data_IF_402648752653
#
_entry.id   IF_402648752653
#
_cell.length_a   1.000
_cell.length_b   1.000
_cell.length_c   1.000
_cell.angle_alpha   90.00
_cell.angle_beta   90.00
_cell.angle_gamma   90.00
#
_symmetry.space_group_name_H-M   'P 1'
#
loop_
_entity.id
_entity.type
_entity.pdbx_description
1 polymer ?
#
# COMPACT_ATOMS: atom_id res chain seq x y z
N UNK A 1 47.44 -35.81 21.41
CA UNK A 1 47.33 -34.74 20.91
C UNK A 1 46.21 -34.19 19.95
N UNK A 2 44.74 -34.09 20.42
CA UNK A 2 43.59 -33.59 20.15
C UNK A 2 43.55 -32.46 19.25
N UNK A 3 44.20 -31.08 19.21
CA UNK A 3 43.80 -30.01 19.06
C UNK A 3 43.68 -29.16 17.71
N UNK A 4 43.75 -30.51 16.85
CA UNK A 4 43.35 -29.70 15.35
C UNK A 4 41.67 -29.97 14.89
N UNK A 5 41.87 -31.03 15.37
CA UNK A 5 39.75 -31.60 15.38
C UNK A 5 39.16 -30.50 16.15
N UNK A 6 39.51 -29.66 17.40
CA UNK A 6 38.99 -28.61 17.88
C UNK A 6 38.87 -27.47 17.12
N UNK A 7 39.72 -27.08 16.07
CA UNK A 7 40.53 -26.03 15.84
C UNK A 7 39.66 -26.12 14.78
N UNK A 8 39.04 -26.98 13.58
CA UNK A 8 38.41 -26.92 12.79
C UNK A 8 37.22 -26.91 13.22
N UNK A 9 36.64 -27.53 14.07
CA UNK A 9 35.11 -26.82 14.63
C UNK A 9 34.78 -25.81 15.33
N UNK A 10 36.06 -25.07 15.67
CA UNK A 10 35.80 -22.98 16.46
C UNK A 10 35.64 -22.70 15.14
N UNK A 11 36.88 -23.10 13.83
CA UNK A 11 36.36 -22.09 12.75
C UNK A 11 35.40 -22.37 11.80
N UNK A 12 34.52 -23.55 11.71
CA UNK A 12 32.86 -23.90 10.88
C UNK A 12 31.98 -23.14 12.17
N UNK A 13 32.52 -23.07 13.63
CA UNK A 13 31.65 -22.47 13.99
C UNK A 13 31.46 -20.85 14.11
N UNK A 14 32.48 -20.23 13.79
CA UNK A 14 32.51 -19.16 13.86
C UNK A 14 32.17 -18.31 12.58
N UNK A 15 32.42 -19.29 11.02
CA UNK A 15 31.99 -18.66 9.77
C UNK A 15 30.46 -19.15 9.85
N UNK A 16 29.94 -20.18 11.01
CA UNK A 16 28.33 -20.35 10.58
C UNK A 16 27.82 -19.03 11.34
N UNK A 17 28.22 -18.56 12.14
CA UNK A 17 28.36 -17.23 13.22
C UNK A 17 28.28 -15.87 12.22
N UNK A 18 29.23 -16.08 11.61
CA UNK A 18 29.67 -14.93 10.52
C UNK A 18 28.34 -14.90 9.54
N UNK A 19 28.02 -15.76 8.94
CA UNK A 19 26.97 -16.05 7.72
C UNK A 19 25.15 -16.06 8.15
N UNK A 20 25.49 -16.04 9.44
CA UNK A 20 23.85 -15.89 10.30
C UNK A 20 24.26 -14.51 10.49
N UNK A 21 25.22 -13.70 11.08
CA UNK A 21 24.93 -12.14 11.43
C UNK A 21 25.53 -11.48 10.17
N UNK A 22 25.50 -11.91 9.00
CA UNK A 22 25.40 -11.18 7.70
C UNK A 22 23.68 -11.40 7.13
N UNK A 23 23.34 -12.57 6.98
CA UNK A 23 22.06 -12.91 7.23
C UNK A 23 20.77 -11.82 7.78
N UNK A 24 21.06 -11.83 9.39
CA UNK A 24 20.46 -11.04 10.19
C UNK A 24 20.86 -9.51 9.65
N UNK A 25 21.61 -9.00 8.94
CA UNK A 25 21.98 -7.45 8.95
C UNK A 25 21.09 -7.53 7.83
N UNK A 26 21.52 -7.76 6.88
CA UNK A 26 20.65 -7.91 5.18
C UNK A 26 19.43 -8.34 5.38
N UNK A 27 18.81 -8.69 6.46
CA UNK A 27 17.39 -8.65 6.58
C UNK A 27 17.17 -7.38 7.45
N UNK A 28 17.79 -7.49 8.35
CA UNK A 28 17.55 -5.73 9.56
C UNK A 28 17.97 -4.88 8.47
N UNK A 29 18.39 -4.71 7.80
CA UNK A 29 18.65 -3.39 6.47
C UNK A 29 17.56 -3.20 4.98
N UNK A 30 17.11 -4.06 5.32
CA UNK A 30 16.04 -4.33 4.64
C UNK A 30 14.95 -3.57 5.06
N UNK A 31 14.99 -4.05 6.23
CA UNK A 31 13.60 -3.44 7.58
C UNK A 31 13.90 -2.07 7.64
N UNK A 32 14.52 -1.60 7.54
CA UNK A 32 15.09 -0.34 7.79
C UNK A 32 15.19 0.69 6.94
N UNK A 33 15.03 0.16 5.60
CA UNK A 33 14.44 0.97 4.42
C UNK A 33 13.09 1.46 4.63
N UNK A 34 12.00 0.83 5.59
CA UNK A 34 10.98 1.57 5.73
C UNK A 34 10.57 2.77 6.27
N UNK A 35 10.74 3.50 5.71
CA UNK A 35 10.88 5.10 6.16
C UNK A 35 9.32 5.34 6.23
N UNK A 36 8.46 5.26 7.10
CA UNK A 36 7.06 5.61 7.09
C UNK A 36 6.98 6.90 8.18
N UNK A 37 6.62 8.18 7.23
CA UNK A 37 5.95 9.15 7.97
C UNK A 37 4.65 8.99 8.43
N UNK A 38 4.89 8.87 10.18
CA UNK A 38 3.56 8.85 10.58
C UNK A 38 3.02 10.37 10.48
N UNK A 39 1.75 10.26 9.47
CA UNK A 39 1.04 11.09 9.29
C UNK A 39 0.44 11.95 10.79
N UNK A 40 0.29 13.59 11.07
CA UNK A 40 0.03 14.61 12.10
C UNK A 40 -0.83 14.78 11.13
N UNK A 41 -2.07 14.33 12.37
CA UNK A 41 -3.49 15.17 12.71
C UNK A 41 -4.59 13.92 12.91
N UNK A 42 -5.20 13.88 14.13
CA UNK A 42 -6.22 13.63 14.50
C UNK A 42 -7.32 15.01 14.42
N UNK A 43 -8.01 14.62 13.82
CA UNK A 43 -9.54 16.06 14.35
C UNK A 43 -10.59 14.97 15.07
N UNK A 44 -11.04 16.32 15.94
CA UNK A 44 -11.81 15.73 17.20
C UNK A 44 -12.75 14.55 16.80
N UNK A 45 -13.66 13.77 18.13
CA UNK A 45 -14.28 13.13 17.76
C UNK A 45 -16.07 13.56 17.97
N UNK A 46 -16.42 12.95 16.39
CA UNK A 46 -17.74 13.33 16.28
C UNK A 46 -18.68 12.42 17.14
N UNK A 47 -19.80 13.32 17.48
CA UNK A 47 -20.80 12.39 18.59
C UNK A 47 -21.44 11.39 17.73
N UNK A 48 -21.28 9.97 18.03
CA UNK A 48 -22.63 8.98 17.44
C UNK A 48 -23.76 9.47 17.50
N UNK A 49 -24.76 9.97 16.21
CA UNK A 49 -26.08 9.64 17.00
C UNK A 49 -26.75 8.47 16.54
N UNK A 50 -27.14 7.67 17.21
CA UNK A 50 -27.50 6.60 17.08
C UNK A 50 -29.06 6.62 15.98
N UNK A 51 -29.17 6.02 15.32
CA UNK A 51 -30.15 6.23 14.29
C UNK A 51 -30.57 4.28 14.68
N UNK A 52 -31.74 3.77 15.48
CA UNK A 52 -31.80 2.63 15.92
C UNK A 52 -32.51 1.91 14.63
N UNK A 53 -31.61 1.26 13.42
CA UNK A 53 -32.33 0.31 12.43
C UNK A 53 -32.03 -1.20 13.66
N UNK A 54 -32.74 -2.02 12.96
CA UNK A 54 -32.73 -3.54 13.42
C UNK A 54 -30.95 -3.88 13.32
N UNK A 55 -30.18 -4.24 14.65
CA UNK A 55 -28.71 -4.18 13.84
C UNK A 55 -28.35 -5.80 13.67
N UNK A 56 -27.49 -5.49 12.28
CA UNK A 56 -26.88 -6.46 11.88
C UNK A 56 -26.24 -7.29 12.66
N UNK A 57 -26.12 -8.61 12.55
CA UNK A 57 -24.49 -9.47 13.05
C UNK A 57 -23.53 -8.59 12.34
N UNK A 58 -23.29 -7.87 11.58
CA UNK A 58 -22.25 -7.07 11.26
C UNK A 58 -22.04 -5.61 12.44
N UNK A 59 -23.32 -5.59 12.31
CA UNK A 59 -23.60 -4.14 13.49
C UNK A 59 -23.04 -4.14 14.93
N UNK A 60 -23.53 -5.92 15.98
CA UNK A 60 -22.92 -6.23 16.87
C UNK A 60 -21.76 -6.37 16.50
N UNK A 61 -20.72 -6.97 15.70
CA UNK A 61 -19.39 -6.95 15.70
C UNK A 61 -18.45 -5.99 15.44
N UNK A 62 -18.94 -5.02 14.68
CA UNK A 62 -18.04 -3.83 14.64
C UNK A 62 -18.35 -2.57 15.57
N UNK A 63 -19.72 -2.89 16.13
CA UNK A 63 -20.09 -1.77 17.45
C UNK A 63 -19.30 -2.25 18.49
N UNK A 64 -19.29 -3.74 18.92
CA UNK A 64 -18.65 -4.38 19.83
C UNK A 64 -16.96 -4.16 19.93
N UNK A 65 -16.73 -3.93 18.83
CA UNK A 65 -15.07 -3.76 18.48
C UNK A 65 -14.46 -2.30 18.71
N UNK A 66 -15.60 -1.53 18.43
CA UNK A 66 -15.15 0.06 18.67
C UNK A 66 -15.52 0.69 19.94
N UNK A 67 -16.31 -0.09 20.83
CA UNK A 67 -17.12 0.48 22.45
C UNK A 67 -15.88 1.53 23.08
N UNK A 68 -14.15 1.24 23.09
CA UNK A 68 -13.62 1.33 24.02
C UNK A 68 -12.33 2.08 23.28
N UNK A 69 -12.74 2.24 21.27
CA UNK A 69 -11.61 2.62 20.80
C UNK A 69 -11.57 3.81 20.55
N UNK A 70 -10.71 4.81 21.15
CA UNK A 70 -10.65 6.25 20.86
C UNK A 70 -9.99 6.44 19.74
N UNK A 71 -10.68 7.92 19.48
CA UNK A 71 -10.24 8.19 17.75
C UNK A 71 -11.73 8.01 17.13
N UNK A 72 -11.39 8.38 15.50
CA UNK A 72 -12.44 8.34 14.67
C UNK A 72 -11.78 7.49 13.62
N UNK A 73 -13.43 6.61 13.61
CA UNK A 73 -13.02 5.45 12.81
C UNK A 73 -14.26 5.64 11.36
N UNK A 74 -13.85 4.86 10.46
CA UNK A 74 -14.44 4.65 9.08
C UNK A 74 -14.78 3.33 8.39
N UNK A 75 -15.65 2.84 9.07
CA UNK A 75 -15.52 1.13 8.65
C UNK A 75 -16.77 1.23 7.74
N UNK A 76 -16.24 -0.08 6.61
CA UNK A 76 -17.27 -0.51 5.47
C UNK A 76 -17.31 -2.40 5.42
N UNK A 77 -17.91 -3.15 6.11
CA UNK A 77 -18.04 -4.22 5.62
C UNK A 77 -19.21 -5.09 4.58
N UNK A 78 -19.10 -5.57 3.85
CA UNK A 78 -19.65 -6.02 2.84
C UNK A 78 -19.15 -7.60 3.00
N UNK A 79 -20.31 -8.15 2.79
CA UNK A 79 -20.39 -9.95 2.28
C UNK A 79 -20.69 -9.86 1.19
N UNK A 80 -19.98 -10.58 0.36
CA UNK A 80 -20.30 -10.10 -1.56
C UNK A 80 -21.36 -11.34 -1.81
N UNK A 81 -21.14 -12.47 -0.85
CA UNK A 81 -22.23 -13.53 -1.12
C UNK A 81 -23.50 -13.24 -0.87
N UNK A 82 -24.00 -12.92 0.38
CA UNK A 82 -25.19 -12.37 0.92
C UNK A 82 -25.61 -11.42 0.59
N UNK A 83 -24.61 -10.23 0.16
CA UNK A 83 -25.13 -8.80 0.13
C UNK A 83 -25.22 -8.23 1.70
N UNK A 84 -24.98 -8.94 2.78
CA UNK A 84 -24.89 -8.25 4.11
C UNK A 84 -23.71 -7.51 4.40
N UNK A 85 -24.19 -5.76 4.35
CA UNK A 85 -23.34 -4.72 4.65
C UNK A 85 -23.63 -3.80 5.87
N UNK A 86 -22.21 -3.64 6.72
CA UNK A 86 -22.62 -2.64 7.56
C UNK A 86 -21.24 -0.95 7.66
N UNK A 87 -21.57 -0.20 7.42
CA UNK A 87 -20.95 1.24 6.77
C UNK A 87 -21.06 2.33 8.14
N UNK A 88 -20.06 2.82 8.48
CA UNK A 88 -19.85 3.91 9.51
C UNK A 88 -18.72 4.75 9.23
N UNK A 89 -19.55 5.56 8.91
CA UNK A 89 -18.64 6.66 8.35
C UNK A 89 -18.23 6.96 7.21
N UNK A 90 -19.18 6.04 6.31
CA UNK A 90 -18.04 5.51 4.92
C UNK A 90 -17.97 7.22 4.30
N UNK A 91 -18.05 7.90 3.89
CA UNK A 91 -17.82 8.94 3.56
C UNK A 91 -16.87 10.11 3.90
N UNK A 92 -16.41 9.84 5.34
CA UNK A 92 -15.38 10.61 6.00
C UNK A 92 -13.99 10.75 5.12
N UNK A 93 -13.37 11.58 4.86
CA UNK A 93 -12.03 11.40 4.63
C UNK A 93 -11.09 11.07 5.80
N UNK A 94 -9.78 10.45 5.04
CA UNK A 94 -9.18 9.96 6.07
C UNK A 94 -7.36 10.80 5.10
N UNK A 95 -6.10 10.97 5.44
CA UNK A 95 -5.25 10.78 4.57
C UNK A 95 -4.82 8.86 4.40
N UNK A 96 -4.60 9.33 3.39
CA UNK A 96 -4.68 7.30 2.37
C UNK A 96 -3.85 6.59 3.32
N UNK A 97 -2.52 7.28 3.94
CA UNK A 97 -1.44 6.98 4.03
C UNK A 97 -0.84 6.02 2.79
N UNK A 98 -0.62 4.56 2.64
CA UNK A 98 -0.13 4.06 1.55
C UNK A 98 -1.05 3.07 0.76
N UNK A 99 -2.49 3.72 0.83
CA UNK A 99 -3.96 3.07 0.42
C UNK A 99 -3.92 3.71 -1.27
N UNK A 100 -3.61 5.35 -1.50
CA UNK A 100 -3.55 5.72 -2.65
C UNK A 100 -2.80 4.73 -3.60
N UNK A 101 -1.94 3.31 -3.43
CA UNK A 101 -1.19 2.83 -4.17
C UNK A 101 -2.08 1.55 -5.30
N UNK A 102 -3.48 1.78 -4.16
CA UNK A 102 -4.77 1.08 -4.93
C UNK A 102 -5.00 1.99 -6.21
N UNK A 103 -4.87 3.07 -6.15
CA UNK A 103 -5.21 3.55 -7.60
C UNK A 103 -4.44 3.52 -8.43
N UNK A 104 -2.92 4.14 -8.17
CA UNK A 104 -1.54 4.08 -9.07
C UNK A 104 -1.51 2.77 -9.70
N UNK A 105 -1.73 1.52 -9.23
CA UNK A 105 -1.89 0.25 -9.74
C UNK A 105 -3.08 -0.24 -10.67
N UNK A 106 -3.88 0.42 -10.39
CA UNK A 106 -5.49 0.58 -10.98
C UNK A 106 -5.14 1.36 -12.23
N UNK A 107 -4.58 2.30 -12.11
CA UNK A 107 -4.34 3.05 -13.57
C UNK A 107 -3.16 2.52 -14.14
N UNK A 108 -2.10 1.63 -13.75
CA UNK A 108 -1.37 1.29 -14.26
C UNK A 108 -1.99 0.42 -14.90
N UNK A 109 -2.36 -0.49 -14.87
CA UNK A 109 -3.06 -1.82 -15.23
C UNK A 109 -4.15 -1.52 -16.21
N UNK A 110 -4.81 -0.06 -16.05
CA UNK A 110 -5.41 0.46 -17.78
C UNK A 110 -4.82 0.68 -18.50
N UNK A 111 -3.12 1.38 -18.62
CA UNK A 111 -2.60 1.55 -18.99
C UNK A 111 -1.99 0.55 -19.49
N UNK A 112 -1.77 -0.25 -19.30
CA UNK A 112 -1.07 -1.52 -19.53
C UNK A 112 -2.35 -2.30 -20.92
N UNK A 113 -3.32 -2.80 -20.16
CA UNK A 113 -4.88 -2.71 -21.16
C UNK A 113 -4.35 -1.63 -22.42
N UNK A 114 -4.35 -0.60 -22.23
CA UNK A 114 -4.70 0.55 -23.52
C UNK A 114 -3.29 0.99 -24.44
N UNK A 115 -2.37 -0.16 -24.01
CA UNK A 115 -1.03 -0.75 -24.64
C UNK A 115 0.03 0.98 -24.43
N UNK A 116 -0.21 1.32 -23.78
CA UNK A 116 0.26 3.14 -23.69
C UNK A 116 1.71 2.76 -22.06
N UNK A 117 1.54 1.85 -21.60
CA UNK A 117 2.39 1.33 -20.49
C UNK A 117 2.95 0.15 -20.48
N UNK A 118 4.06 -0.31 -20.70
CA UNK A 118 4.54 -1.96 -20.60
C UNK A 118 4.99 -2.48 -19.95
N UNK A 119 4.81 -3.47 -19.57
CA UNK A 119 5.00 -4.71 -17.99
C UNK A 119 6.92 -4.36 -17.90
N UNK A 120 7.32 -4.89 -18.93
CA UNK A 120 8.68 -4.62 -19.16
C UNK A 120 9.72 -3.47 -19.23
N UNK A 121 8.84 -2.13 -19.15
CA UNK A 121 8.86 -0.95 -19.57
C UNK A 121 10.02 -0.53 -18.07
N UNK A 122 11.53 -0.19 -18.18
CA UNK A 122 11.90 -0.30 -17.09
C UNK A 122 11.86 1.15 -16.72
N UNK A 123 11.82 1.76 -15.58
CA UNK A 123 11.54 3.27 -14.50
C UNK A 123 12.88 3.44 -13.93
N UNK A 124 13.65 4.82 -14.05
CA UNK A 124 14.71 4.65 -13.03
C UNK A 124 14.55 6.13 -12.98
N UNK A 125 14.90 6.92 -11.72
CA UNK A 125 15.42 7.54 -11.37
C UNK A 125 16.55 7.53 -10.33
N UNK A 126 17.16 8.68 -10.05
CA UNK A 126 18.06 8.81 -8.87
C UNK A 126 18.03 8.71 -7.76
N UNK A 127 19.04 7.99 -6.45
CA UNK A 127 18.23 8.59 -5.39
C UNK A 127 18.04 9.83 -4.67
N UNK A 128 18.98 10.67 -5.02
CA UNK A 128 18.77 12.11 -4.74
C UNK A 128 17.42 12.22 -5.30
N UNK A 129 16.85 12.43 -7.00
CA UNK A 129 15.87 12.67 -6.99
C UNK A 129 14.60 12.15 -6.30
N UNK A 130 14.35 11.13 -5.37
CA UNK A 130 13.86 10.10 -4.98
C UNK A 130 13.57 10.55 -4.05
N UNK A 131 14.42 11.04 -3.48
CA UNK A 131 14.71 11.77 -1.77
C UNK A 131 13.97 12.99 -1.90
N UNK A 132 14.09 13.89 -2.95
CA UNK A 132 13.79 14.99 -2.96
C UNK A 132 12.19 15.20 -3.53
N UNK A 133 11.70 14.34 -4.37
CA UNK A 133 10.13 14.16 -4.38
C UNK A 133 8.97 13.78 -2.98
N UNK A 134 10.30 12.78 -2.38
CA UNK A 134 9.21 12.49 -1.23
C UNK A 134 9.65 12.95 -0.13
N UNK A 135 10.53 14.30 0.44
CA UNK A 135 11.25 15.49 1.00
C UNK A 135 11.95 14.60 2.33
N UNK A 136 12.65 13.35 1.71
CA UNK A 136 13.44 13.00 2.85
C UNK A 136 14.89 13.33 2.57
N UNK A 137 14.70 14.10 4.41
CA UNK A 137 16.41 14.14 4.57
C UNK A 137 17.30 13.30 4.93
N UNK A 138 18.45 13.48 4.36
CA UNK A 138 19.11 12.63 4.40
C UNK A 138 20.86 13.19 3.54
N UNK A 139 22.08 13.05 5.04
CA UNK A 139 23.42 13.28 4.70
C UNK A 139 24.04 12.20 3.96
N UNK A 140 23.45 10.95 3.77
CA UNK A 140 24.00 10.34 3.39
C UNK A 140 24.45 10.66 1.58
N UNK A 141 25.19 10.39 1.38
CA UNK A 141 26.16 10.43 -0.38
C UNK A 141 24.63 9.62 -1.05
N UNK A 142 23.92 9.49 -1.98
CA UNK A 142 23.34 9.25 -3.38
C UNK A 142 23.83 7.87 -3.67
N UNK A 143 23.67 6.48 -3.52
CA UNK A 143 23.95 5.26 -3.82
C UNK A 143 23.67 5.12 -5.26
N UNK A 144 23.14 5.70 -6.10
CA UNK A 144 23.10 5.72 -7.70
C UNK A 144 21.86 6.27 -8.05
N UNK A 145 21.49 5.42 -9.40
CA UNK A 145 20.05 5.18 -9.69
C UNK A 145 19.20 4.05 -9.07
N UNK A 146 17.88 3.92 -8.78
CA UNK A 146 17.04 2.97 -8.80
C UNK A 146 16.41 3.08 -10.06
N UNK A 147 16.35 1.35 -10.16
CA UNK A 147 15.73 0.93 -11.67
C UNK A 147 15.00 -0.59 -11.13
N UNK A 148 13.82 -0.10 -12.04
CA UNK A 148 12.90 -1.66 -11.89
C UNK A 148 11.74 -1.43 -13.23
N UNK A 149 11.45 -2.72 -13.55
CA UNK A 149 10.36 -2.87 -14.36
C UNK A 149 9.13 -2.38 -13.85
N UNK A 150 8.55 -1.97 -14.45
CA UNK A 150 6.71 -1.73 -14.19
C UNK A 150 6.03 -2.50 -13.59
N UNK A 151 6.40 -3.98 -13.96
CA UNK A 151 5.72 -5.19 -13.14
C UNK A 151 6.45 -4.77 -12.13
N UNK A 152 7.43 -4.70 -11.68
CA UNK A 152 8.94 -4.66 -10.39
C UNK A 152 8.06 -4.02 -9.47
N UNK A 153 7.88 -2.39 -10.31
CA UNK A 153 7.10 -1.43 -9.34
C UNK A 153 6.25 -1.54 -8.77
N UNK A 154 5.10 -2.49 -9.58
CA UNK A 154 3.75 -2.79 -9.21
C UNK A 154 3.62 -3.59 -8.10
N UNK A 155 4.57 -5.00 -7.83
CA UNK A 155 4.80 -5.95 -7.17
C UNK A 155 5.34 -5.38 -5.63
N UNK A 156 6.71 -4.05 -5.70
CA UNK A 156 7.43 -4.17 -4.61
C UNK A 156 6.01 -2.82 -4.27
N UNK A 157 5.71 -1.98 -4.98
CA UNK A 157 4.45 -0.58 -4.47
C UNK A 157 3.45 -1.52 -3.48
N UNK A 158 2.88 -2.68 -4.21
CA UNK A 158 2.14 -3.50 -3.09
C UNK A 158 1.77 -4.22 -1.99
N UNK A 159 3.08 -5.19 -2.35
CA UNK A 159 3.73 -6.29 -1.32
C UNK A 159 3.87 -5.80 0.05
N UNK A 160 5.22 -4.47 -0.49
CA UNK A 160 5.90 -3.78 0.68
C UNK A 160 5.60 -2.90 0.33
N UNK A 161 4.58 -1.95 0.37
CA UNK A 161 4.66 -0.83 0.14
C UNK A 161 5.80 0.46 -0.22
N UNK A 162 6.31 -0.39 -1.16
CA UNK A 162 7.68 0.67 -1.47
C UNK A 162 7.35 1.65 -1.90
N UNK A 163 7.90 2.95 -1.33
CA UNK A 163 7.87 4.22 -1.87
C UNK A 163 8.69 4.87 -2.99
N UNK A 164 9.99 4.32 -3.50
CA UNK A 164 10.29 4.39 -4.56
C UNK A 164 9.99 3.68 -5.73
N UNK A 165 9.21 2.69 -5.48
CA UNK A 165 8.49 2.17 -6.60
C UNK A 165 6.74 3.28 -7.08
N UNK A 166 6.27 3.81 -5.95
CA UNK A 166 5.89 4.17 -5.82
C UNK A 166 5.52 5.53 -6.23
N UNK A 167 7.03 6.11 -6.30
CA UNK A 167 7.10 7.52 -7.37
C UNK A 167 8.08 7.04 -8.69
N UNK A 168 8.00 6.17 -8.94
CA UNK A 168 8.66 5.89 -10.32
C UNK A 168 7.38 5.55 -11.08
N UNK A 169 6.12 5.08 -10.69
CA UNK A 169 4.68 4.44 -10.97
C UNK A 169 4.02 5.81 -11.19
N UNK A 170 4.37 6.85 -10.30
CA UNK A 170 3.85 8.23 -10.42
C UNK A 170 3.97 9.23 -11.05
N UNK A 171 5.19 9.02 -11.24
CA UNK A 171 6.21 10.34 -12.03
C UNK A 171 5.77 9.91 -14.14
N UNK A 172 5.81 8.39 -13.97
CA UNK A 172 5.47 7.48 -14.89
C UNK A 172 3.88 7.66 -15.55
N UNK A 173 2.87 7.70 -14.64
CA UNK A 173 1.11 8.29 -15.10
C UNK A 173 0.85 8.87 -14.94
N UNK A 174 1.66 10.01 -14.34
CA UNK A 174 0.95 11.54 -13.81
C UNK A 174 0.09 11.58 -13.39
N UNK A 175 0.04 12.53 -12.77
CA UNK A 175 -1.22 13.04 -11.23
C UNK A 175 -2.42 13.37 -12.19
N UNK A 176 -2.59 13.51 -13.89
CA UNK A 176 -3.95 13.62 -14.56
C UNK A 176 -4.52 12.12 -14.40
N UNK A 177 -3.69 11.18 -14.76
CA UNK A 177 -4.38 9.70 -14.91
C UNK A 177 -4.67 8.73 -13.73
N UNK A 178 -4.38 9.45 -13.05
CA UNK A 178 -4.71 8.94 -11.30
C UNK A 178 -5.75 9.74 -11.08
N UNK A 179 -6.18 10.95 -11.30
CA UNK A 179 -7.20 11.55 -10.98
C UNK A 179 -8.66 11.31 -11.90
N UNK A 180 -7.94 11.59 -12.89
CA UNK A 180 -9.05 11.10 -14.04
C UNK A 180 -9.80 9.31 -13.85
N UNK A 181 -8.52 8.40 -13.32
CA UNK A 181 -9.21 6.86 -12.99
C UNK A 181 -10.08 7.42 -12.11
N UNK A 182 -9.59 7.95 -10.43
CA UNK A 182 -10.83 7.89 -9.37
C UNK A 182 -12.46 8.56 -10.04
N UNK A 183 -12.06 9.51 -10.75
CA UNK A 183 -13.20 10.56 -11.33
C UNK A 183 -14.43 8.94 -12.06
N UNK A 184 -13.39 8.77 -13.23
CA UNK A 184 -14.25 7.56 -14.01
C UNK A 184 -15.18 6.69 -13.67
N UNK A 185 -14.27 5.87 -12.24
CA UNK A 185 -14.58 5.13 -11.44
C UNK A 185 -16.26 5.10 -10.70
N UNK A 186 -15.94 6.56 -10.20
CA UNK A 186 -17.35 7.14 -9.46
C UNK A 186 -16.48 7.37 -7.89
N UNK A 187 -15.01 6.90 -7.47
CA UNK A 187 -14.50 7.12 -6.42
C UNK A 187 -14.49 8.49 -6.10
N UNK A 188 -15.35 9.49 -6.23
CA UNK A 188 -15.37 10.88 -6.13
C UNK A 188 -15.48 11.46 -5.02
N UNK A 189 -15.18 10.52 -3.39
CA UNK A 189 -15.60 10.68 -2.28
C UNK A 189 -13.96 10.81 -1.54
N UNK A 190 -12.70 10.45 -2.47
CA UNK A 190 -11.54 10.33 -2.25
C UNK A 190 -10.94 10.93 -3.32
N UNK A 191 -9.97 11.62 -3.09
CA UNK A 191 -8.77 12.82 -4.27
C UNK A 191 -7.41 12.36 -3.97
N UNK A 192 -7.13 12.09 -4.94
CA UNK A 192 -5.68 12.23 -5.60
C UNK A 192 -4.53 13.45 -5.31
N UNK A 193 -5.03 14.37 -4.82
CA UNK A 193 -4.65 15.69 -4.18
C UNK A 193 -3.49 15.17 -3.21
N UNK A 194 -2.61 16.44 -2.76
CA UNK A 194 -1.68 16.16 -2.11
C UNK A 194 -1.87 16.77 -0.51
N UNK A 195 -2.08 16.30 0.52
CA UNK A 195 -1.86 14.54 0.78
C UNK A 195 -3.08 13.92 0.12
N UNK A 196 -3.09 13.01 -0.52
CA UNK A 196 -4.12 11.79 -0.78
C UNK A 196 -4.74 11.28 0.09
N UNK A 197 -5.93 11.58 -0.24
CA UNK A 197 -7.46 11.17 0.81
C UNK A 197 -8.13 9.85 0.27
N UNK A 198 -8.94 9.55 1.04
CA UNK A 198 -9.23 7.97 1.06
C UNK A 198 -10.59 8.29 1.95
N UNK A 199 -11.55 7.64 1.34
CA UNK A 199 -12.76 7.40 2.59
C UNK A 199 -13.33 5.76 2.07
N UNK A 200 -13.99 4.91 3.40
CA UNK A 200 -14.00 3.74 3.39
C UNK A 200 -14.79 3.62 2.59
N UNK A 201 -15.61 4.20 1.97
CA UNK A 201 -16.82 3.83 0.99
C UNK A 201 -16.00 3.56 -0.40
N UNK A 202 -15.05 4.47 -1.15
CA UNK A 202 -14.35 3.98 -2.07
C UNK A 202 -13.81 3.33 -2.06
N UNK A 203 -12.85 3.13 -1.41
CA UNK A 203 -11.96 1.31 -0.88
C UNK A 203 -12.67 0.63 -1.12
N UNK A 204 -13.87 0.40 -0.38
CA UNK A 204 -14.66 -0.51 -0.87
C UNK A 204 -15.29 -1.19 -1.67
N UNK A 205 -15.94 0.16 -2.07
CA UNK A 205 -15.98 0.05 -3.91
C UNK A 205 -15.25 -0.63 -4.59
N UNK A 206 -13.73 -0.14 -4.62
CA UNK A 206 -12.63 -0.46 -5.80
C UNK A 206 -12.49 -2.06 -5.25
N UNK A 207 -12.34 -2.83 -4.13
CA UNK A 207 -12.12 -3.78 -3.65
C UNK A 207 -13.80 -4.62 -4.38
N UNK A 208 -14.77 -4.15 -3.94
CA UNK A 208 -16.08 -5.09 -4.83
C UNK A 208 -16.15 -5.14 -5.94
N UNK A 209 -15.48 -3.76 -7.03
CA UNK A 209 -15.16 -4.20 -8.20
C UNK A 209 -14.39 -4.50 -8.06
N UNK A 210 -13.05 -4.93 -8.09
CA UNK A 210 -11.97 -6.00 -7.77
C UNK A 210 -12.33 -7.44 -7.92
N UNK A 211 -13.12 -7.79 -7.16
CA UNK A 211 -13.67 -9.06 -6.61
C UNK A 211 -14.35 -9.24 -7.93
N UNK A 212 -15.46 -8.86 -8.08
CA UNK A 212 -16.76 -8.67 -9.69
C UNK A 212 -15.96 -8.49 -10.77
N UNK A 213 -14.85 -8.06 -11.29
CA UNK A 213 -13.74 -7.90 -12.39
C UNK A 213 -14.19 -6.62 -13.35
N UNK A 214 -14.89 -6.03 -12.71
CA UNK A 214 -15.27 -4.61 -13.01
C UNK A 214 -14.40 -3.40 -12.96
N UNK A 215 -13.12 -3.27 -12.37
CA UNK A 215 -12.69 -2.75 -12.41
C UNK A 215 -12.09 -2.03 -13.99
N UNK A 216 -11.69 -3.00 -14.44
CA UNK A 216 -11.24 -2.52 -15.86
C UNK A 216 -11.66 -3.63 -17.50
N UNK A 217 -11.33 -4.85 -16.46
CA UNK A 217 -11.64 -6.51 -16.67
C UNK A 217 -11.21 -7.50 -16.04
N UNK A 218 -11.70 -8.97 -16.24
CA UNK A 218 -11.86 -9.79 -14.98
C UNK A 218 -10.42 -10.08 -14.97
N UNK A 219 -9.51 -10.61 -16.02
CA UNK A 219 -7.87 -10.48 -16.35
C UNK A 219 -7.53 -9.78 -15.06
N UNK A 220 -7.47 -8.16 -15.73
CA UNK A 220 -6.42 -7.34 -14.94
C UNK A 220 -7.05 -7.13 -13.45
N UNK A 221 -8.08 -7.64 -12.92
CA UNK A 221 -8.93 -7.75 -11.51
C UNK A 221 -8.11 -8.62 -10.67
N UNK A 222 -7.54 -10.04 -11.95
CA UNK A 222 -7.71 -11.15 -11.28
C UNK A 222 -5.77 -10.92 -10.96
N UNK A 223 -5.35 -10.38 -11.70
CA UNK A 223 -3.98 -9.79 -11.42
C UNK A 223 -3.47 -9.00 -10.67
N UNK A 224 -4.40 -7.77 -9.67
CA UNK A 224 -4.76 -6.96 -8.91
C UNK A 224 -4.83 -7.87 -7.91
N UNK A 225 -5.97 -8.51 -7.73
CA UNK A 225 -6.26 -9.60 -6.26
C UNK A 225 -4.95 -10.96 -6.17
N UNK A 226 -4.25 -11.03 -7.01
CA UNK A 226 -3.11 -11.71 -6.66
C UNK A 226 -2.10 -10.99 -6.19
N UNK A 227 -1.98 -9.89 -5.85
CA UNK A 227 -0.93 -8.85 -5.36
C UNK A 227 -1.25 -8.12 -4.13
N UNK A 228 -2.46 -8.44 -3.24
CA UNK A 228 -3.25 -8.35 -2.02
C UNK A 228 -3.12 -9.42 -1.49
#
# INVERSE_FOLDING_TARGET
MPSRKYLFIALAGALAALALYLIVKIATDRFQQITTPLGKELSAPAKITNLIKPQSPLAKVVEGSLQDAAGTYAVVVKNLGTGQEYNLNENREFTSASLYKLWVMATAFEQIKAGTLKEDEVLTKTEKELNEIQEIKTEEEPRGSISMTVEKAIESMIIVSDNNAAVLLTERLGHQKITAFLQNHNFSSSSYNSPPRATAGDMAALYEKLARGEIINRQSSDKMLALL
#
